data_IF_290011956238
#
_entry.id   IF_290011956238
#
_cell.length_a   1.000
_cell.length_b   1.000
_cell.length_c   1.000
_cell.angle_alpha   90.00
_cell.angle_beta   90.00
_cell.angle_gamma   90.00
#
_symmetry.space_group_name_H-M   'P 1'
#
loop_
_entity.id
_entity.type
_entity.pdbx_description
1 polymer ?
#
# COMPACT_ATOMS: atom_id res chain seq x y z
N UNK A 1 76.16 -0.01 2.94
CA UNK A 1 74.69 -1.13 3.04
C UNK A 1 73.56 -0.22 3.49
N UNK A 2 72.70 0.16 2.39
CA UNK A 2 71.08 0.67 3.20
C UNK A 2 70.51 0.33 1.88
N UNK A 3 69.87 -0.62 2.45
CA UNK A 3 68.28 -1.62 1.81
C UNK A 3 67.18 -0.84 2.17
N UNK A 4 66.64 -0.12 1.21
CA UNK A 4 65.93 0.92 1.33
C UNK A 4 64.69 -0.31 0.52
N UNK A 5 63.60 -0.64 2.17
CA UNK A 5 62.58 -1.70 1.66
C UNK A 5 60.96 -1.34 0.25
N UNK A 6 61.21 -2.07 -0.41
CA UNK A 6 59.62 -1.76 -1.17
C UNK A 6 58.69 -1.48 -0.53
N UNK A 7 58.02 -0.49 -0.61
CA UNK A 7 56.48 0.29 -0.40
C UNK A 7 55.86 -0.48 -1.22
N UNK A 8 54.78 -1.81 -1.40
CA UNK A 8 53.69 -2.10 -1.69
C UNK A 8 52.63 -1.35 -1.69
N UNK A 9 52.06 -0.20 -2.59
CA UNK A 9 50.81 -0.17 -2.82
C UNK A 9 50.01 -0.70 -3.20
N UNK A 10 49.19 -1.38 -1.88
CA UNK A 10 47.96 -1.73 -2.07
C UNK A 10 46.45 -1.08 -1.87
N UNK A 11 46.18 -1.22 -3.31
CA UNK A 11 45.23 -0.22 -3.52
C UNK A 11 43.78 -1.11 -3.09
N UNK A 12 43.41 -0.83 -1.94
CA UNK A 12 41.71 -1.87 -1.70
C UNK A 12 40.81 -0.43 -2.14
N UNK A 13 40.52 -1.64 -3.45
CA UNK A 13 39.33 -1.13 -3.44
C UNK A 13 38.41 -1.39 -2.77
N UNK A 14 37.56 -0.53 -2.43
CA UNK A 14 36.43 -0.32 -1.64
C UNK A 14 34.91 -0.74 -2.55
N UNK A 15 34.83 -1.70 -3.23
CA UNK A 15 33.67 -2.02 -4.28
C UNK A 15 32.32 -2.27 -2.77
N UNK A 16 31.80 -0.69 -2.98
CA UNK A 16 30.24 -1.22 -2.06
C UNK A 16 29.46 -1.78 -3.15
N UNK A 17 29.57 -2.82 -2.48
CA UNK A 17 28.32 -3.42 -2.68
C UNK A 17 27.19 -3.44 -1.94
N UNK A 18 26.44 -2.29 -2.87
CA UNK A 18 25.39 -2.39 -2.78
C UNK A 18 24.67 -3.87 -2.86
N UNK A 19 24.62 -4.33 -1.65
CA UNK A 19 23.22 -5.74 -1.38
C UNK A 19 22.18 -4.61 -1.55
N UNK A 20 21.76 -4.56 -3.07
CA UNK A 20 19.72 -4.84 -3.29
C UNK A 20 18.94 -5.92 -2.63
N UNK A 21 19.23 -5.05 -1.47
CA UNK A 21 18.10 -5.65 -0.56
C UNK A 21 16.88 -5.57 -0.83
N UNK A 22 16.15 -6.59 -1.61
CA UNK A 22 14.79 -6.38 -1.94
C UNK A 22 14.17 -6.38 -0.71
N UNK A 23 13.97 -4.94 -0.06
CA UNK A 23 12.77 -5.02 0.74
C UNK A 23 11.98 -5.29 -0.02
N UNK A 24 11.24 -6.00 0.42
CA UNK A 24 9.55 -6.06 -0.42
C UNK A 24 8.53 -4.90 0.07
N UNK A 25 8.27 -4.35 -0.68
CA UNK A 25 7.62 -2.91 -0.08
C UNK A 25 6.46 -3.17 0.41
N UNK A 26 6.15 -2.92 1.79
CA UNK A 26 4.95 -3.31 2.37
C UNK A 26 3.85 -2.38 2.31
N UNK A 27 2.83 -3.25 1.69
CA UNK A 27 1.65 -2.46 1.35
C UNK A 27 1.21 -1.85 2.45
N UNK A 28 -0.03 -0.77 1.92
CA UNK A 28 -0.54 -0.17 3.24
C UNK A 28 -1.98 0.02 3.04
N UNK A 29 -2.98 0.31 4.06
CA UNK A 29 -4.26 0.34 4.01
C UNK A 29 -4.82 1.72 5.16
N UNK A 30 -5.15 2.36 4.20
CA UNK A 30 -5.82 3.72 5.18
C UNK A 30 -7.38 3.64 5.64
N UNK A 31 -7.97 3.95 6.35
CA UNK A 31 -9.31 3.61 6.25
C UNK A 31 -9.84 4.96 6.48
N UNK A 32 -10.96 5.69 6.49
CA UNK A 32 -11.33 7.11 7.11
C UNK A 32 -12.45 7.16 6.96
N UNK A 33 -13.66 7.57 7.63
CA UNK A 33 -14.83 8.34 7.90
C UNK A 33 -15.37 9.37 8.29
N UNK A 34 -16.01 9.80 7.66
CA UNK A 34 -16.91 10.69 8.20
C UNK A 34 -17.43 10.94 9.96
N UNK A 35 -16.63 11.74 10.20
CA UNK A 35 -17.23 12.29 11.75
C UNK A 35 -16.41 11.03 12.71
N UNK A 36 -15.06 10.62 12.25
CA UNK A 36 -13.89 9.70 12.71
C UNK A 36 -13.01 10.75 13.40
N UNK A 37 -12.34 10.16 14.55
CA UNK A 37 -11.64 11.49 15.50
C UNK A 37 -10.46 11.15 14.59
N UNK A 38 -9.76 10.04 13.82
CA UNK A 38 -8.63 9.62 13.33
C UNK A 38 -8.60 8.87 12.16
N UNK A 39 -7.89 8.31 11.53
CA UNK A 39 -7.59 7.66 10.74
C UNK A 39 -6.79 6.60 10.72
N UNK A 40 -7.14 4.97 10.55
CA UNK A 40 -6.61 3.76 10.84
C UNK A 40 -5.47 3.64 9.68
N UNK A 41 -4.48 3.36 10.11
CA UNK A 41 -3.80 2.85 9.10
C UNK A 41 -2.98 1.13 9.94
N UNK A 42 -2.56 0.24 8.64
CA UNK A 42 -2.06 -0.79 8.88
C UNK A 42 -1.64 -1.23 7.58
N UNK A 43 -0.35 -2.00 8.17
CA UNK A 43 0.61 -2.25 7.08
C UNK A 43 1.06 -3.50 7.20
N UNK A 44 1.10 -4.48 6.23
CA UNK A 44 1.54 -5.88 6.16
C UNK A 44 2.65 -6.02 7.11
N UNK A 45 2.09 -7.38 8.12
CA UNK A 45 2.98 -8.34 9.12
C UNK A 45 3.50 -6.99 10.18
N UNK A 46 2.38 -5.98 10.47
CA UNK A 46 2.91 -4.78 10.81
C UNK A 46 1.70 -5.24 12.46
N UNK A 47 1.92 -4.61 13.84
CA UNK A 47 1.13 -4.35 14.52
C UNK A 47 0.71 -3.29 14.96
N UNK A 48 -0.43 -3.16 15.89
CA UNK A 48 -0.68 -1.73 16.29
C UNK A 48 0.40 -1.32 17.21
N UNK A 49 0.58 0.19 17.24
CA UNK A 49 1.86 1.13 18.08
C UNK A 49 3.28 0.75 17.25
N UNK A 50 2.76 0.03 16.19
CA UNK A 50 4.48 0.24 14.98
C UNK A 50 4.56 1.66 14.45
N UNK A 51 5.34 1.72 14.02
CA UNK A 51 5.26 2.92 12.83
C UNK A 51 6.04 2.69 11.46
N UNK A 52 5.66 2.75 10.53
CA UNK A 52 6.15 2.91 9.24
C UNK A 52 5.69 3.67 8.22
N UNK A 53 6.88 4.09 7.46
CA UNK A 53 7.02 5.32 6.11
C UNK A 53 6.43 6.87 7.17
N UNK A 54 6.60 6.97 8.47
CA UNK A 54 6.13 8.00 9.01
C UNK A 54 4.95 8.30 9.38
N UNK A 55 4.15 6.97 8.87
CA UNK A 55 3.16 6.77 9.83
C UNK A 55 2.80 5.48 11.11
N UNK A 56 1.67 6.07 12.30
CA UNK A 56 1.82 5.29 13.41
C UNK A 56 0.81 4.02 12.87
N UNK A 57 0.87 3.36 13.23
CA UNK A 57 0.44 1.92 12.87
C UNK A 57 -0.46 1.50 14.18
N UNK A 58 -1.85 2.34 13.78
CA UNK A 58 -2.75 2.18 15.06
C UNK A 58 -4.13 1.05 15.04
N UNK A 59 -3.82 0.00 13.91
CA UNK A 59 -4.45 -1.07 13.80
C UNK A 59 -3.56 -2.71 13.27
N UNK A 60 -3.80 -3.64 13.98
CA UNK A 60 -3.49 -4.72 13.58
C UNK A 60 -3.65 -5.16 11.83
N UNK A 61 -2.46 -5.64 11.32
CA UNK A 61 -2.83 -6.60 9.69
C UNK A 61 -3.12 -8.09 10.48
N UNK A 62 -4.34 -8.71 9.97
CA UNK A 62 -5.06 -9.59 10.60
C UNK A 62 -4.48 -10.81 9.36
N UNK A 63 -3.93 -10.45 8.28
CA UNK A 63 -2.82 -11.39 7.41
C UNK A 63 -1.88 -11.99 7.81
N UNK A 64 -0.97 -12.96 7.23
CA UNK A 64 0.02 -13.90 7.67
C UNK A 64 0.77 -13.94 6.60
N UNK A 65 0.24 -13.39 5.56
CA UNK A 65 1.14 -13.86 4.10
C UNK A 65 1.22 -12.74 3.52
N UNK A 66 2.86 -12.35 2.89
CA UNK A 66 3.13 -10.70 2.49
C UNK A 66 2.69 -10.85 1.25
N UNK A 67 2.17 -8.98 0.90
CA UNK A 67 1.77 -8.16 -0.02
C UNK A 67 0.49 -8.68 0.23
N UNK A 68 -0.57 -8.79 1.33
CA UNK A 68 -1.81 -8.62 2.22
C UNK A 68 -1.94 -7.93 3.28
N UNK A 69 -3.01 -7.27 3.43
CA UNK A 69 -3.78 -6.70 4.56
C UNK A 69 -4.84 -6.84 4.75
N UNK A 70 -5.67 -6.89 5.79
CA UNK A 70 -6.57 -7.48 6.19
C UNK A 70 -6.53 -7.07 7.70
N UNK A 71 -8.36 -6.65 7.55
CA UNK A 71 -8.74 -6.04 9.13
C UNK A 71 -10.65 -5.34 9.08
N UNK A 72 -10.92 -5.95 10.40
CA UNK A 72 -12.20 -5.41 10.73
C UNK A 72 -12.02 -4.71 11.97
N UNK A 73 -13.33 -3.89 11.87
CA UNK A 73 -13.55 -2.77 13.05
C UNK A 73 -14.29 -1.55 13.05
N UNK A 74 -14.32 -0.59 14.28
CA UNK A 74 -15.38 0.39 14.03
C UNK A 74 -14.50 1.50 13.89
N UNK A 75 -14.86 2.30 13.10
CA UNK A 75 -14.57 3.48 12.52
C UNK A 75 -15.66 5.14 12.66
N UNK A 76 -16.06 5.58 13.38
CA UNK A 76 -16.93 6.43 13.71
C UNK A 76 -18.20 5.81 13.84
N UNK A 77 -18.91 5.82 13.06
CA UNK A 77 -20.32 4.99 12.77
C UNK A 77 -20.77 3.77 11.79
N UNK A 78 -19.17 3.42 11.25
CA UNK A 78 -19.50 2.51 10.11
C UNK A 78 -18.71 1.51 11.18
N UNK A 79 -19.33 0.11 10.56
CA UNK A 79 -18.69 -0.70 10.68
C UNK A 79 -17.88 -1.69 9.43
N UNK A 80 -16.53 -1.96 9.66
CA UNK A 80 -15.66 -1.98 8.52
C UNK A 80 -15.48 -3.62 8.21
N UNK A 81 -15.23 -4.14 7.26
CA UNK A 81 -13.97 -5.53 7.90
C UNK A 81 -13.79 -5.40 5.85
N UNK A 82 -12.50 -6.23 5.55
CA UNK A 82 -11.62 -5.67 4.98
C UNK A 82 -10.94 -7.08 4.81
N UNK A 83 -11.70 -8.30 3.69
CA UNK A 83 -11.51 -9.44 3.98
C UNK A 83 -9.66 -9.70 3.11
N UNK A 84 -9.98 -8.83 2.27
CA UNK A 84 -8.60 -8.90 1.21
C UNK A 84 -8.22 -7.77 0.86
N UNK A 85 -7.24 -7.18 1.21
CA UNK A 85 -6.62 -6.06 0.14
C UNK A 85 -5.32 -6.63 -0.08
N UNK A 86 -5.19 -7.12 -1.58
CA UNK A 86 -3.64 -7.43 -1.92
C UNK A 86 -2.83 -6.98 -3.19
N UNK A 87 -1.34 -6.96 -3.20
CA UNK A 87 -0.49 -7.02 -4.15
C UNK A 87 0.24 -7.88 -3.90
N UNK A 88 1.34 -7.28 -4.55
CA UNK A 88 3.16 -8.29 -4.73
C UNK A 88 3.97 -8.28 -3.45
N UNK A 89 3.80 -9.67 -3.05
CA UNK A 89 4.67 -10.72 -4.10
C UNK A 89 3.14 -11.50 -4.58
N UNK A 90 2.09 -11.30 -3.29
CA UNK A 90 0.62 -11.95 -3.75
C UNK A 90 -0.47 -12.05 -4.97
N UNK A 91 0.02 -10.82 -5.41
CA UNK A 91 -0.40 -10.56 -6.60
C UNK A 91 0.35 -9.37 -7.51
N UNK A 92 0.59 -9.67 -8.86
CA UNK A 92 1.69 -9.06 -10.06
C UNK A 92 2.99 -9.13 -9.42
N UNK A 93 3.93 -7.97 -9.79
CA UNK A 93 5.05 -8.00 -9.03
C UNK A 93 5.40 -6.50 -9.44
N UNK A 94 6.83 -5.90 -9.28
CA UNK A 94 7.40 -5.33 -9.52
C UNK A 94 7.02 -3.75 -10.85
N UNK A 95 7.52 -4.72 -11.94
CA UNK A 95 7.48 -4.40 -13.40
C UNK A 95 5.74 -4.61 -14.33
N UNK A 96 4.94 -5.76 -13.22
CA UNK A 96 3.45 -5.68 -13.72
C UNK A 96 2.74 -5.14 -12.36
N UNK A 97 2.40 -4.01 -12.37
CA UNK A 97 1.71 -3.88 -10.86
C UNK A 97 0.11 -4.53 -10.57
N UNK A 98 -0.10 -5.11 -9.81
CA UNK A 98 -1.64 -5.25 -9.38
C UNK A 98 -1.75 -4.78 -8.25
N UNK A 99 -3.10 -4.65 -7.75
CA UNK A 99 -3.55 -3.90 -6.85
C UNK A 99 -5.61 -4.23 -6.29
N UNK A 100 -5.35 -5.25 -5.75
CA UNK A 100 -6.98 -5.87 -5.60
C UNK A 100 -7.38 -5.51 -3.64
N UNK A 101 -8.62 -4.23 -4.10
CA UNK A 101 -9.06 -3.94 -2.64
C UNK A 101 -10.57 -4.65 -2.78
N UNK A 102 -10.85 -5.75 -1.86
CA UNK A 102 -12.54 -6.26 -1.43
C UNK A 102 -12.54 -6.16 -0.14
N UNK A 103 -13.68 -5.92 0.24
CA UNK A 103 -13.97 -5.17 1.48
C UNK A 103 -15.05 -4.14 1.54
N UNK A 104 -15.84 -3.83 2.57
CA UNK A 104 -16.86 -3.31 2.87
C UNK A 104 -17.14 -2.50 4.37
N UNK A 105 -17.80 -1.37 4.52
CA UNK A 105 -18.69 -0.99 5.61
C UNK A 105 -19.93 -0.68 5.36
N UNK A 106 -20.51 -0.85 6.44
CA UNK A 106 -21.98 -0.76 6.75
C UNK A 106 -21.94 0.78 7.62
N UNK A 107 -23.15 1.55 7.18
CA UNK A 107 -23.08 2.85 8.42
C UNK A 107 -24.50 2.79 9.10
N UNK A 108 -24.75 2.57 10.33
CA UNK A 108 -26.12 3.08 11.10
C UNK A 108 -26.65 4.26 10.21
N UNK A 109 -27.42 4.73 11.19
CA UNK A 109 -29.06 5.32 10.59
C UNK A 109 -29.03 7.27 9.85
N UNK A 110 -27.20 7.11 10.50
CA UNK A 110 -27.12 8.76 9.88
C UNK A 110 -26.10 8.79 8.64
N UNK A 111 -25.99 7.34 7.92
CA UNK A 111 -25.00 7.74 6.85
C UNK A 111 -23.49 7.98 6.55
N UNK A 112 -23.02 8.67 5.58
CA UNK A 112 -21.99 9.17 5.25
C UNK A 112 -20.50 8.89 4.43
N UNK A 113 -19.84 9.36 4.63
CA UNK A 113 -18.63 8.33 3.25
C UNK A 113 -17.68 7.73 4.47
N UNK A 114 -17.48 6.60 4.01
CA UNK A 114 -15.72 5.77 4.16
C UNK A 114 -15.51 5.64 3.04
N UNK A 115 -14.08 5.85 3.03
CA UNK A 115 -13.12 5.82 2.71
C UNK A 115 -11.96 5.04 2.50
N UNK A 116 -11.49 4.12 1.84
CA UNK A 116 -10.45 3.06 1.82
C UNK A 116 -9.27 3.48 0.97
N UNK A 117 -8.36 3.33 1.34
CA UNK A 117 -6.97 3.69 0.55
C UNK A 117 -6.04 2.74 0.61
N UNK A 118 -5.55 2.02 -0.58
CA UNK A 118 -4.74 0.86 -0.52
C UNK A 118 -3.85 1.43 -1.33
N UNK A 119 -2.31 1.38 -0.81
CA UNK A 119 -1.15 1.74 -1.24
C UNK A 119 -0.12 0.84 -1.35
N UNK A 120 1.24 1.11 -2.23
CA UNK A 120 2.26 -0.04 -2.51
C UNK A 120 3.37 1.03 -2.89
N UNK A 121 4.59 0.66 -2.38
CA UNK A 121 6.06 1.01 -3.08
C UNK A 121 6.54 -0.05 -4.26
N UNK A 122 7.81 0.60 -4.56
CA UNK A 122 8.45 -0.08 -5.43
C UNK A 122 8.14 -0.82 -6.44
N UNK A 123 7.13 -0.05 -7.52
CA UNK A 123 6.18 -0.34 -8.78
C UNK A 123 7.31 0.23 -9.99
N UNK A 124 7.85 -0.75 -11.01
CA UNK A 124 8.06 0.03 -12.18
C UNK A 124 10.02 -0.15 -11.81
N UNK A 125 10.17 0.63 -12.84
CA UNK A 125 9.71 1.50 -13.55
C UNK A 125 8.83 0.38 -15.02
N UNK A 126 7.79 1.52 -15.12
CA UNK A 126 6.95 0.87 -15.82
C UNK A 126 7.50 1.03 -17.79
N UNK A 127 8.07 0.26 -18.14
CA UNK A 127 8.69 0.23 -19.72
C UNK A 127 7.27 0.57 -21.15
N UNK A 128 6.42 0.91 -20.49
CA UNK A 128 5.25 0.77 -21.51
C UNK A 128 4.03 1.26 -21.31
N UNK A 129 4.13 2.23 -20.62
CA UNK A 129 3.25 2.86 -19.73
C UNK A 129 1.98 1.80 -18.60
N UNK A 130 0.97 2.58 -18.42
CA UNK A 130 -0.09 2.20 -16.97
C UNK A 130 -0.96 0.76 -17.88
N UNK A 131 -0.37 -0.14 -18.29
CA UNK A 131 -0.93 -0.59 -18.90
C UNK A 131 -1.43 -2.20 -18.43
N UNK A 132 -1.23 -1.90 -17.08
CA UNK A 132 -0.72 -3.23 -16.38
C UNK A 132 -1.96 -3.49 -14.64
N UNK A 133 -2.65 -2.23 -14.40
CA UNK A 133 -3.24 -1.84 -13.68
C UNK A 133 -4.71 -2.30 -13.47
N UNK A 134 -5.04 -3.18 -12.65
CA UNK A 134 -6.23 -4.11 -12.48
C UNK A 134 -7.09 -3.85 -10.91
N UNK A 135 -7.92 -3.27 -10.83
CA UNK A 135 -8.72 -3.10 -9.54
C UNK A 135 -10.04 -3.24 -9.84
N UNK A 136 -10.48 -4.24 -8.65
CA UNK A 136 -11.44 -4.47 -8.26
C UNK A 136 -12.59 -4.42 -7.44
N UNK A 137 -13.54 -4.03 -6.90
CA UNK A 137 -13.97 -3.35 -5.77
C UNK A 137 -15.11 -4.18 -5.36
N UNK A 138 -15.68 -5.08 -4.12
CA UNK A 138 -16.18 -6.00 -3.89
C UNK A 138 -16.80 -5.79 -3.17
N UNK A 139 -17.23 -3.99 -2.52
CA UNK A 139 -18.65 -3.91 -1.51
C UNK A 139 -19.63 -4.03 -1.82
N UNK A 140 -20.70 -4.04 -0.60
CA UNK A 140 -21.81 -4.09 -0.35
C UNK A 140 -22.55 -2.62 0.00
N UNK A 141 -23.50 -2.60 -0.76
CA UNK A 141 -24.23 -0.99 -0.03
C UNK A 141 -23.59 0.32 -0.31
N UNK A 142 -24.61 1.25 -0.69
CA UNK A 142 -23.81 2.65 -0.46
C UNK A 142 -23.76 3.38 -2.45
N UNK A 143 -23.51 4.30 -2.43
CA UNK A 143 -22.77 4.75 -3.92
C UNK A 143 -21.40 4.26 -3.75
N UNK A 144 -20.63 3.50 -4.53
CA UNK A 144 -19.59 3.57 -4.60
C UNK A 144 -18.60 4.02 -5.43
N UNK A 145 -17.24 4.41 -5.22
CA UNK A 145 -16.26 5.01 -6.23
C UNK A 145 -14.79 4.46 -5.88
N UNK A 146 -14.53 4.43 -7.31
CA UNK A 146 -12.83 3.92 -7.49
C UNK A 146 -11.77 4.69 -7.85
N UNK A 147 -11.24 5.91 -7.15
CA UNK A 147 -9.97 6.04 -8.12
C UNK A 147 -8.42 5.52 -7.64
N UNK A 148 -7.95 5.48 -9.00
CA UNK A 148 -6.59 5.17 -9.24
C UNK A 148 -5.53 5.95 -9.61
N UNK A 149 -4.02 5.93 -8.54
CA UNK A 149 -3.51 6.69 -9.15
C UNK A 149 -2.06 5.83 -9.26
N UNK A 150 -1.19 7.06 -10.01
CA UNK A 150 0.41 6.63 -9.94
C UNK A 150 1.33 7.39 -9.60
N UNK A 151 2.04 7.10 -8.63
CA UNK A 151 3.41 7.95 -8.46
C UNK A 151 4.71 7.95 -8.38
N UNK A 152 5.17 8.27 -9.93
CA UNK A 152 6.63 8.58 -9.96
C UNK A 152 7.44 8.20 -8.66
N UNK A 153 7.16 9.34 -7.79
CA UNK A 153 8.04 9.65 -6.90
C UNK A 153 7.98 8.60 -5.54
N UNK A 154 7.65 7.38 -5.71
CA UNK A 154 7.05 6.33 -5.67
C UNK A 154 6.76 6.35 -3.73
N UNK A 155 5.95 7.54 -3.26
CA UNK A 155 5.17 7.62 -1.85
C UNK A 155 3.77 6.70 -1.75
N UNK A 156 3.62 6.39 -0.42
CA UNK A 156 3.01 6.17 -0.20
C UNK A 156 1.52 7.43 -0.36
N UNK A 157 0.06 6.91 -0.60
CA UNK A 157 -1.39 7.48 -0.84
C UNK A 157 -0.57 8.53 -1.48
N UNK A 158 0.11 8.69 -2.43
CA UNK A 158 0.09 9.72 -3.62
C UNK A 158 -0.59 9.99 -4.68
N UNK A 159 -1.39 10.84 -4.84
CA UNK A 159 -2.34 10.94 -5.89
C UNK A 159 -1.67 12.02 -7.01
N UNK A 160 -1.08 11.50 -6.89
CA UNK A 160 0.39 12.11 -8.23
C UNK A 160 -0.67 12.28 -10.09
N UNK A 161 -0.70 11.20 -10.32
CA UNK A 161 -1.03 10.62 -11.52
C UNK A 161 -2.36 10.17 -11.58
N UNK A 162 -3.74 10.21 -11.85
CA UNK A 162 -4.88 9.74 -12.13
C UNK A 162 -5.03 8.21 -13.03
N UNK A 163 -5.20 7.31 -12.85
CA UNK A 163 -5.04 6.52 -14.03
C UNK A 163 -6.35 5.89 -14.26
N UNK A 164 -7.32 5.91 -13.31
CA UNK A 164 -8.67 5.51 -13.11
C UNK A 164 -9.38 6.36 -12.54
N UNK A 165 -10.95 6.41 -13.00
CA UNK A 165 -11.88 6.91 -12.25
C UNK A 165 -13.37 6.36 -12.52
N UNK A 166 -13.92 5.26 -11.64
CA UNK A 166 -14.84 4.43 -12.03
C UNK A 166 -16.08 5.10 -10.90
N UNK A 167 -17.35 5.31 -11.00
CA UNK A 167 -18.03 5.71 -10.02
C UNK A 167 -19.54 3.95 -10.69
N UNK A 168 -19.86 3.96 -9.26
CA UNK A 168 -21.08 2.71 -9.91
C UNK A 168 -21.95 3.90 -8.91
N UNK A 169 -23.37 3.94 -9.60
CA UNK A 169 -24.35 4.57 -9.29
C UNK A 169 -25.56 3.33 -9.28
N UNK A 170 -25.39 2.45 -7.86
CA UNK A 170 -26.81 1.58 -7.76
C UNK A 170 -27.64 1.98 -7.44
N UNK A 171 -28.71 2.99 -8.60
CA UNK A 171 -30.01 2.09 -8.34
C UNK A 171 -30.58 1.18 -7.80
N UNK A 172 -31.24 0.76 -7.22
CA UNK A 172 -31.38 -0.67 -6.14
C UNK A 172 -33.14 -0.40 -6.60
N UNK A 173 -33.64 -0.93 -7.46
CA UNK A 173 -34.60 -1.19 -7.79
C UNK A 173 -35.15 -3.26 -7.40
#
# INVERSE_FOLDING_TARGET
MKKTLLKSLALAAMGSLFVAGTAMAVPMLKVSATGAAEDIYMADGMSDGATYAGYNINADDDASAPGIVSGSGELGNFIYAFTTAFTKPSLGNASVPEMHLAGGASAGNNGGTFTVTFSETDFGPMAGGLTGFLTHLGATGGTQSLQAYYDEGNSLFATTTQIADLSTSTSQA
#
